data_IF_211610976768
#
_entry.id   IF_211610976768
#
_cell.length_a   1.000
_cell.length_b   1.000
_cell.length_c   1.000
_cell.angle_alpha   90.00
_cell.angle_beta   90.00
_cell.angle_gamma   90.00
#
_symmetry.space_group_name_H-M   'P 1'
#
loop_
_entity.id
_entity.type
_entity.pdbx_description
1 polymer ?
#
# COMPACT_ATOMS: atom_id res chain seq x y z
N UNK A 1 -43.28 -4.91 -6.25
CA UNK A 1 -42.14 -6.00 -5.83
C UNK A 1 -41.49 -4.66 -4.88
N UNK A 2 -41.91 -4.45 -3.73
CA UNK A 2 -41.34 -3.33 -3.01
C UNK A 2 -40.04 -3.94 -2.54
N UNK A 3 -38.96 -3.01 -2.89
CA UNK A 3 -37.47 -2.72 -2.18
C UNK A 3 -37.20 -2.20 -1.43
N UNK A 4 -37.55 -2.59 -0.01
CA UNK A 4 -37.24 -1.74 1.31
C UNK A 4 -35.70 -1.04 0.92
N UNK A 5 -35.46 -0.19 0.99
CA UNK A 5 -33.52 0.06 1.08
C UNK A 5 -33.10 0.48 3.00
N UNK A 6 -33.54 -0.46 3.59
CA UNK A 6 -33.48 -0.36 4.96
C UNK A 6 -32.04 -1.54 5.40
N UNK A 7 -31.37 -2.15 4.67
CA UNK A 7 -30.46 -3.25 4.91
C UNK A 7 -29.14 -3.38 4.16
N UNK A 8 -28.88 -1.89 3.49
CA UNK A 8 -27.55 -2.10 3.30
C UNK A 8 -26.62 -1.75 4.44
N UNK A 9 -26.31 -2.81 4.83
CA UNK A 9 -25.12 -2.41 6.19
C UNK A 9 -23.85 -1.71 5.70
N UNK A 10 -23.85 -0.23 6.45
CA UNK A 10 -23.43 0.71 6.78
C UNK A 10 -21.87 -0.28 7.33
N UNK A 11 -21.02 -0.19 6.63
CA UNK A 11 -19.57 -0.80 6.98
C UNK A 11 -19.28 0.54 7.83
N UNK A 12 -19.56 0.61 9.25
CA UNK A 12 -19.40 1.90 9.97
C UNK A 12 -17.71 1.56 10.13
N UNK A 13 -17.17 2.51 9.28
CA UNK A 13 -15.65 2.76 9.40
C UNK A 13 -15.29 3.91 10.84
N UNK A 14 -16.17 3.39 12.04
CA UNK A 14 -15.77 4.25 13.34
C UNK A 14 -14.61 3.71 13.50
N UNK A 15 -13.00 4.95 13.05
CA UNK A 15 -12.13 4.54 13.61
C UNK A 15 -12.18 4.46 15.40
N UNK A 16 -11.49 3.61 15.81
CA UNK A 16 -11.83 3.58 17.58
C UNK A 16 -10.61 4.63 17.37
N UNK A 17 -11.62 5.89 18.69
CA UNK A 17 -10.88 6.94 19.28
C UNK A 17 -10.08 6.35 20.78
N UNK A 18 -8.63 6.45 20.71
CA UNK A 18 -7.59 6.11 20.65
C UNK A 18 -7.76 6.39 22.33
N UNK A 19 -9.17 5.11 23.35
CA UNK A 19 -8.50 4.96 24.37
C UNK A 19 -7.32 3.92 24.64
N UNK A 20 -6.46 4.66 25.44
CA UNK A 20 -4.96 3.71 25.86
C UNK A 20 -6.00 2.56 26.79
N UNK A 21 -4.68 1.55 26.71
CA UNK A 21 -5.07 0.43 27.43
C UNK A 21 -5.58 -0.68 27.06
N UNK A 22 -5.62 -1.96 25.94
CA UNK A 22 -5.86 -3.45 25.99
C UNK A 22 -4.66 -4.44 25.45
N UNK A 23 -3.69 -5.00 26.59
CA UNK A 23 -3.07 -6.04 26.15
C UNK A 23 -2.37 -6.61 25.08
N UNK A 24 -0.89 -6.48 25.90
CA UNK A 24 -0.11 -6.48 25.17
C UNK A 24 0.88 -7.23 23.79
N UNK A 25 -0.65 -8.27 23.36
CA UNK A 25 -0.30 -9.69 22.46
C UNK A 25 -1.21 -9.48 21.17
N UNK A 26 -1.61 -8.39 20.60
CA UNK A 26 -2.46 -8.19 19.54
C UNK A 26 -1.95 -7.50 19.46
N UNK A 27 -1.17 -6.40 19.60
CA UNK A 27 -0.56 -5.27 19.00
C UNK A 27 0.20 -5.37 17.76
N UNK A 28 0.72 -6.54 17.54
CA UNK A 28 1.70 -7.12 16.45
C UNK A 28 1.12 -7.25 15.42
N UNK A 29 -0.21 -8.11 15.66
CA UNK A 29 -1.26 -8.38 14.33
C UNK A 29 -1.92 -7.01 13.87
N UNK A 30 -2.48 -6.23 14.66
CA UNK A 30 -3.26 -5.03 14.61
C UNK A 30 -2.28 -4.01 13.47
N UNK A 31 -0.74 -4.14 14.21
CA UNK A 31 -0.27 -3.06 13.43
C UNK A 31 0.44 -4.11 11.73
N UNK A 32 0.14 -4.91 11.56
CA UNK A 32 0.39 -5.39 10.45
C UNK A 32 -0.75 -5.53 9.34
N UNK A 33 -1.56 -5.41 9.88
CA UNK A 33 -2.65 -5.22 8.80
C UNK A 33 -3.02 -3.40 8.32
N UNK A 34 -3.00 -3.06 9.33
CA UNK A 34 -2.93 -1.40 9.15
C UNK A 34 -1.40 -0.94 8.06
N UNK A 35 -0.67 -2.13 8.12
CA UNK A 35 0.39 -1.37 7.09
C UNK A 35 0.11 -1.89 5.53
N UNK A 36 -0.98 -2.91 5.77
CA UNK A 36 -1.04 -3.32 3.75
C UNK A 36 -1.88 -2.10 3.39
N UNK A 37 -1.48 -1.32 2.40
CA UNK A 37 -1.94 -0.06 1.26
C UNK A 37 -3.26 -0.57 0.89
N UNK A 38 -4.50 0.04 1.31
CA UNK A 38 -5.76 -0.37 0.88
C UNK A 38 -5.79 -0.52 -1.26
N UNK A 39 -4.99 -0.15 -1.67
CA UNK A 39 -5.00 0.59 -3.11
C UNK A 39 -3.24 0.41 -3.32
N UNK A 40 -2.99 -0.27 -4.58
CA UNK A 40 -2.01 -0.25 -5.43
C UNK A 40 -1.59 1.16 -6.14
N UNK A 41 -2.26 2.33 -5.94
CA UNK A 41 -1.91 3.31 -6.57
C UNK A 41 -0.33 3.92 -5.99
N UNK A 42 0.27 3.75 -4.88
CA UNK A 42 1.44 3.54 -5.07
C UNK A 42 2.33 3.13 -5.66
N UNK A 43 2.12 1.90 -5.83
CA UNK A 43 3.36 1.07 -6.67
C UNK A 43 3.19 1.11 -8.19
N UNK A 44 2.03 1.73 -8.85
CA UNK A 44 1.43 1.91 -9.80
C UNK A 44 2.00 3.42 -10.20
N UNK A 45 2.22 4.45 -9.11
CA UNK A 45 2.88 5.29 -9.33
C UNK A 45 4.69 5.60 -9.99
N UNK A 46 5.18 3.87 -8.88
CA UNK A 46 6.59 3.71 -8.95
C UNK A 46 6.92 3.11 -10.41
N UNK A 47 5.94 2.41 -10.97
CA UNK A 47 5.67 1.79 -12.09
C UNK A 47 5.70 2.76 -13.39
N UNK A 48 4.49 3.61 -13.31
CA UNK A 48 4.44 5.43 -14.37
C UNK A 48 6.02 5.82 -14.23
N UNK A 49 6.91 5.93 -13.14
CA UNK A 49 7.93 7.06 -13.18
C UNK A 49 8.56 5.97 -13.85
N UNK A 50 8.94 4.57 -13.69
CA UNK A 50 9.90 3.41 -14.05
C UNK A 50 9.95 3.27 -15.69
N UNK A 51 8.66 3.65 -16.02
CA UNK A 51 8.19 3.64 -17.72
C UNK A 51 9.15 3.44 -18.30
N UNK A 52 10.31 4.68 -18.19
CA UNK A 52 10.86 5.36 -19.08
C UNK A 52 12.36 4.43 -19.38
N UNK A 53 12.25 3.75 -18.06
CA UNK A 53 13.74 2.91 -17.71
C UNK A 53 12.95 1.73 -18.55
N UNK A 54 12.04 1.05 -18.42
CA UNK A 54 11.42 -0.03 -18.73
C UNK A 54 11.35 -0.33 -20.14
N UNK A 55 11.04 0.88 -21.48
CA UNK A 55 11.00 0.77 -22.53
C UNK A 55 12.50 0.27 -23.03
N UNK A 56 12.05 -0.72 -24.05
CA UNK A 56 13.54 -1.65 -24.47
C UNK A 56 14.00 -0.34 -25.69
N UNK A 57 13.58 0.58 -26.15
CA UNK A 57 14.43 1.39 -27.34
C UNK A 57 15.15 2.69 -26.84
N UNK A 58 15.34 2.59 -25.56
CA UNK A 58 15.77 3.73 -25.09
C UNK A 58 16.99 3.39 -23.53
N UNK A 59 16.58 2.23 -23.08
CA UNK A 59 17.21 1.90 -21.90
C UNK A 59 17.86 0.58 -22.40
N UNK A 60 18.88 0.32 -21.83
CA UNK A 60 19.67 -0.72 -21.89
C UNK A 60 20.14 -1.99 -20.69
N UNK A 61 18.79 -1.18 -20.05
CA UNK A 61 18.76 -1.59 -18.69
C UNK A 61 18.36 -3.01 -17.97
N UNK A 62 19.24 -3.60 -17.70
CA UNK A 62 18.93 -5.25 -17.42
C UNK A 62 17.78 -5.23 -16.47
N UNK A 63 16.99 -6.34 -16.68
CA UNK A 63 15.67 -6.77 -15.76
C UNK A 63 15.75 -6.56 -13.85
N UNK A 64 17.15 -7.48 -13.78
CA UNK A 64 18.11 -7.14 -12.35
C UNK A 64 18.37 -5.64 -11.94
N UNK A 65 19.02 -4.94 -12.64
CA UNK A 65 19.55 -3.74 -12.63
C UNK A 65 18.08 -2.65 -12.23
N UNK A 66 16.96 -3.24 -12.76
CA UNK A 66 16.14 -2.02 -12.94
C UNK A 66 15.26 -2.45 -11.08
N UNK A 67 15.48 -4.21 -11.38
CA UNK A 67 14.80 -4.37 -9.58
C UNK A 67 15.28 -3.86 -8.90
N UNK A 68 16.87 -4.07 -8.86
CA UNK A 68 17.91 -3.00 -7.51
C UNK A 68 17.71 -1.62 -7.41
N UNK A 69 17.85 -0.79 -8.75
CA UNK A 69 17.10 0.23 -9.08
C UNK A 69 16.18 0.76 -8.08
N UNK A 70 14.74 0.29 -8.64
CA UNK A 70 13.71 0.65 -7.68
C UNK A 70 13.76 0.56 -6.33
N UNK A 71 14.27 -0.61 -5.82
CA UNK A 71 14.41 -1.37 -4.37
C UNK A 71 15.16 0.24 -4.05
N UNK A 72 16.56 0.49 -4.06
CA UNK A 72 17.07 1.86 -3.96
C UNK A 72 16.41 2.68 -3.38
N UNK A 73 15.62 3.23 -4.91
CA UNK A 73 14.44 4.67 -4.82
C UNK A 73 13.76 4.28 -3.73
N UNK A 74 12.77 3.09 -3.95
CA UNK A 74 11.91 3.27 -2.93
C UNK A 74 12.32 3.57 -1.02
N UNK A 75 13.38 2.67 -0.90
CA UNK A 75 13.81 3.03 0.47
C UNK A 75 14.63 3.72 0.26
N UNK A 76 15.01 4.99 0.22
CA UNK A 76 15.77 5.52 -0.13
C UNK A 76 15.61 6.76 1.24
N UNK A 77 14.29 6.95 1.78
CA UNK A 77 13.59 7.99 2.36
C UNK A 77 13.62 7.37 3.84
N UNK A 78 14.25 5.49 3.63
CA UNK A 78 14.10 5.19 4.79
C UNK A 78 15.83 4.95 5.83
N UNK A 79 16.84 5.59 4.40
CA UNK A 79 18.17 5.39 4.96
C UNK A 79 18.96 6.85 5.49
N UNK A 80 18.14 7.70 5.51
CA UNK A 80 17.95 9.16 6.09
C UNK A 80 17.62 9.46 7.30
#
# INVERSE_FOLDING_TARGET
MQIDSSNITTIDLTLPTADAQTSSSNDDKTLKVLCVPATSAPVERVFSQSGLLIRPHRSRLSKDMLSKLTFVKCNLALLN
#
